data_IF_131924542183
#
_entry.id   IF_131924542183
#
_cell.length_a   1.000
_cell.length_b   1.000
_cell.length_c   1.000
_cell.angle_alpha   90.00
_cell.angle_beta   90.00
_cell.angle_gamma   90.00
#
_symmetry.space_group_name_H-M   'P 1'
#
loop_
_entity.id
_entity.type
_entity.pdbx_description
1 polymer ?
#
# COMPACT_ATOMS: atom_id res chain seq x y z
N UNK A 1 8.93 -18.75 14.30
CA UNK A 1 8.63 -18.83 15.74
C UNK A 1 10.07 -18.31 16.83
N UNK A 2 10.13 -17.02 16.98
CA UNK A 2 11.29 -16.47 17.75
C UNK A 2 10.55 -16.66 19.18
N UNK A 3 11.63 -17.13 20.10
CA UNK A 3 11.44 -17.12 21.60
C UNK A 3 11.19 -15.12 21.95
N UNK A 4 10.18 -14.94 22.11
CA UNK A 4 9.88 -13.86 23.18
C UNK A 4 10.96 -13.55 24.14
N UNK A 5 11.84 -13.02 24.09
CA UNK A 5 12.83 -12.01 24.99
C UNK A 5 11.67 -11.61 26.17
N UNK A 6 11.67 -12.11 27.23
CA UNK A 6 10.69 -11.55 28.62
C UNK A 6 10.37 -10.10 28.61
N UNK A 7 9.19 -9.45 27.65
CA UNK A 7 9.07 -8.58 27.53
C UNK A 7 8.86 -7.93 29.10
N UNK A 8 10.32 -6.80 29.15
CA UNK A 8 10.31 -6.44 30.49
C UNK A 8 8.65 -5.67 30.91
N UNK A 9 7.89 -6.43 31.40
CA UNK A 9 6.66 -6.06 31.59
C UNK A 9 6.91 -4.42 32.53
N UNK A 10 7.16 -4.67 33.77
CA UNK A 10 7.86 -3.44 34.27
C UNK A 10 8.21 -1.94 33.26
N UNK A 11 9.00 -2.65 32.41
CA UNK A 11 9.92 -1.26 30.95
C UNK A 11 8.54 -0.98 30.30
N UNK A 12 7.72 -1.68 29.96
CA UNK A 12 5.94 -1.52 29.09
C UNK A 12 5.25 -0.60 30.00
N UNK A 13 5.32 -0.80 31.23
CA UNK A 13 4.43 -0.18 32.68
C UNK A 13 4.91 1.04 32.34
N UNK A 14 6.14 1.26 33.00
CA UNK A 14 7.05 2.51 33.07
C UNK A 14 6.54 3.57 31.65
N UNK A 15 6.28 3.42 31.02
CA UNK A 15 6.23 4.47 29.94
C UNK A 15 4.85 4.51 29.64
N UNK A 16 4.30 3.86 30.28
CA UNK A 16 2.31 4.43 29.88
C UNK A 16 2.30 5.10 31.17
N UNK A 17 2.93 5.08 32.77
CA UNK A 17 2.87 6.07 33.38
C UNK A 17 3.31 6.95 33.16
N UNK A 18 4.51 7.49 32.68
CA UNK A 18 4.87 8.57 31.88
C UNK A 18 3.82 8.88 30.75
N UNK A 19 3.53 8.28 30.28
CA UNK A 19 2.65 9.22 28.96
C UNK A 19 1.45 9.36 29.74
N UNK A 20 0.47 8.83 30.45
CA UNK A 20 -0.96 9.00 30.77
C UNK A 20 -0.20 10.48 31.99
N UNK A 21 0.64 10.13 33.16
CA UNK A 21 1.20 11.38 33.85
C UNK A 21 1.48 12.77 32.60
N UNK A 22 1.95 12.71 31.67
CA UNK A 22 2.38 13.75 30.88
C UNK A 22 1.22 14.48 29.86
N UNK A 23 0.30 13.17 29.63
CA UNK A 23 -1.06 13.75 29.11
C UNK A 23 -1.69 14.38 30.31
N UNK A 24 -1.82 14.20 31.27
CA UNK A 24 -2.53 14.91 32.86
C UNK A 24 -1.50 16.10 33.06
N UNK A 25 -0.69 16.33 32.29
CA UNK A 25 0.10 17.18 32.51
C UNK A 25 0.65 17.63 34.53
N UNK A 26 0.95 16.07 35.15
CA UNK A 26 0.83 15.97 36.54
C UNK A 26 2.61 15.78 36.59
N UNK A 27 2.83 16.52 37.49
CA UNK A 27 4.69 16.49 37.69
C UNK A 27 4.92 15.02 38.32
N UNK A 28 6.11 14.56 38.31
CA UNK A 28 6.68 13.07 39.00
C UNK A 28 6.83 12.99 40.14
N UNK A 29 6.75 14.50 40.81
CA UNK A 29 7.13 14.79 42.36
C UNK A 29 5.28 14.54 43.13
N UNK A 30 4.44 14.95 42.50
CA UNK A 30 2.55 14.57 42.48
C UNK A 30 2.35 13.30 42.22
N UNK A 31 3.13 12.73 41.51
CA UNK A 31 2.28 10.68 40.71
C UNK A 31 3.00 10.06 42.08
N UNK A 32 4.42 10.58 42.70
CA UNK A 32 4.97 9.32 43.49
C UNK A 32 4.76 9.77 44.71
N UNK A 33 4.39 10.87 45.11
CA UNK A 33 3.62 10.91 46.51
C UNK A 33 3.01 9.78 47.54
N UNK A 34 4.27 9.81 48.40
CA UNK A 34 3.58 8.32 49.16
C UNK A 34 3.85 7.38 48.67
N UNK A 35 4.28 6.85 47.45
CA UNK A 35 4.79 5.47 46.73
C UNK A 35 6.18 5.46 46.76
N UNK A 36 6.89 6.52 46.11
CA UNK A 36 8.29 6.06 46.28
C UNK A 36 9.41 7.63 45.84
N UNK A 37 10.76 7.73 45.85
CA UNK A 37 11.31 8.60 45.40
C UNK A 37 11.00 9.22 44.12
N UNK A 38 11.06 10.81 44.11
CA UNK A 38 11.51 11.09 42.36
C UNK A 38 12.19 10.34 41.51
N UNK A 39 13.45 10.64 42.41
CA UNK A 39 13.93 9.57 41.41
C UNK A 39 13.88 8.53 40.97
N UNK A 40 13.48 7.51 41.97
CA UNK A 40 12.93 6.45 41.52
C UNK A 40 12.02 6.43 40.37
N UNK A 41 11.38 7.38 40.39
CA UNK A 41 9.91 7.16 39.64
C UNK A 41 10.66 7.39 37.89
N UNK A 42 11.42 8.27 38.14
CA UNK A 42 12.10 8.99 36.57
C UNK A 42 13.05 7.64 36.15
N UNK A 43 13.55 6.69 37.09
CA UNK A 43 13.94 5.89 36.69
C UNK A 43 13.17 4.72 35.98
N UNK A 44 12.42 4.79 36.60
CA UNK A 44 10.90 3.87 36.35
C UNK A 44 10.27 4.31 35.04
N UNK A 45 9.77 5.64 34.70
CA UNK A 45 9.40 5.82 33.35
C UNK A 45 10.51 5.85 32.12
N UNK A 46 11.17 5.25 32.52
CA UNK A 46 12.73 5.51 31.45
C UNK A 46 13.20 4.22 31.30
N UNK A 47 12.11 3.49 32.00
CA UNK A 47 12.82 1.79 31.70
C UNK A 47 14.00 1.28 31.88
N UNK A 48 14.90 1.94 33.02
CA UNK A 48 15.89 1.89 33.29
C UNK A 48 15.88 0.46 34.90
N UNK A 49 15.17 0.08 35.22
CA UNK A 49 15.18 -0.22 36.81
C UNK A 49 14.25 -0.89 36.46
N UNK A 50 14.29 -2.39 37.18
CA UNK A 50 13.58 -3.56 37.41
C UNK A 50 12.33 -2.78 39.53
N UNK A 51 11.31 -3.08 38.93
CA UNK A 51 10.32 -2.83 39.83
C UNK A 51 9.14 -3.74 40.16
N UNK A 52 9.36 -3.29 41.50
CA UNK A 52 8.03 -4.47 42.29
C UNK A 52 7.03 -4.27 41.77
N UNK A 53 5.99 -5.31 41.55
CA UNK A 53 4.49 -4.93 41.23
C UNK A 53 3.69 -4.43 41.62
N UNK A 54 3.81 -4.40 43.01
CA UNK A 54 3.24 -3.16 44.21
C UNK A 54 3.53 -1.63 43.80
N UNK A 55 4.28 -0.98 43.65
CA UNK A 55 5.14 0.03 43.15
C UNK A 55 4.49 0.42 41.78
N UNK A 56 4.03 -0.61 40.76
CA UNK A 56 3.51 -0.40 39.58
C UNK A 56 1.99 -0.40 39.90
N UNK A 57 1.32 -0.89 40.23
CA UNK A 57 -0.18 -1.72 41.20
C UNK A 57 -0.70 0.18 41.55
N UNK A 58 0.39 0.62 42.79
CA UNK A 58 0.00 1.73 43.33
C UNK A 58 -0.15 2.97 42.09
N UNK A 59 1.08 2.94 41.37
CA UNK A 59 0.83 4.18 40.78
C UNK A 59 0.13 4.35 39.34
N UNK A 60 -0.31 2.96 39.34
CA UNK A 60 -1.28 2.87 37.91
C UNK A 60 -2.66 2.81 38.52
N UNK A 61 -3.27 2.89 40.19
CA UNK A 61 -4.22 3.31 40.44
C UNK A 61 -4.40 4.65 40.81
N UNK A 62 -3.31 5.30 41.02
CA UNK A 62 -3.24 6.94 41.12
C UNK A 62 -3.73 7.50 39.81
N UNK A 63 -3.17 6.74 39.06
CA UNK A 63 -3.56 7.13 37.28
C UNK A 63 -4.66 6.60 36.68
N UNK A 64 -5.66 6.22 37.54
CA UNK A 64 -6.82 5.38 37.40
C UNK A 64 -6.68 4.37 35.96
N UNK A 65 -5.66 3.91 35.94
CA UNK A 65 -5.19 3.03 34.56
C UNK A 65 -5.33 1.55 35.62
N UNK A 66 -6.29 0.72 34.35
CA UNK A 66 -6.33 -0.57 34.78
C UNK A 66 -4.85 -1.36 34.95
N UNK A 67 -4.87 -2.40 36.07
CA UNK A 67 -4.27 -3.40 35.85
C UNK A 67 -3.93 -4.62 35.25
N UNK A 68 -4.19 -4.86 34.22
CA UNK A 68 -4.52 -6.28 33.53
C UNK A 68 -3.66 -7.56 33.97
N UNK A 69 -4.80 -8.58 33.99
CA UNK A 69 -4.14 -9.90 34.81
C UNK A 69 -3.47 -10.60 33.50
N UNK A 70 -2.93 -11.74 34.61
CA UNK A 70 -1.51 -12.47 33.26
C UNK A 70 -2.71 -13.06 32.52
N UNK A 71 -4.18 -13.31 32.74
CA UNK A 71 -4.79 -14.33 31.52
C UNK A 71 -5.32 -13.13 30.51
N UNK A 72 -5.89 -12.07 31.00
CA UNK A 72 -6.41 -10.97 29.69
C UNK A 72 -4.80 -10.87 28.77
N UNK A 73 -3.45 -10.36 29.60
CA UNK A 73 -2.32 -10.12 29.01
C UNK A 73 -2.40 -11.37 27.71
N UNK A 74 -2.25 -12.59 28.35
CA UNK A 74 -1.75 -13.79 27.22
C UNK A 74 -3.20 -13.30 26.11
N UNK A 75 -4.06 -13.58 26.43
CA UNK A 75 -5.46 -13.26 25.13
C UNK A 75 -4.88 -12.06 24.64
N UNK A 76 -4.79 -10.97 25.12
CA UNK A 76 -4.22 -9.79 24.45
C UNK A 76 -3.03 -9.99 23.02
N UNK A 77 -1.47 -10.62 24.37
CA UNK A 77 -0.68 -11.47 23.17
C UNK A 77 -0.95 -11.90 21.78
N UNK A 78 -1.95 -13.26 22.47
CA UNK A 78 -2.26 -14.08 21.28
C UNK A 78 -3.02 -13.19 19.81
N UNK A 79 -3.62 -12.03 20.17
CA UNK A 79 -4.17 -11.02 19.86
C UNK A 79 -3.34 -10.54 18.69
N UNK A 80 -2.04 -10.38 19.31
CA UNK A 80 -1.55 -9.29 18.47
C UNK A 80 -0.71 -9.77 17.65
N UNK A 81 0.03 -11.03 18.62
CA UNK A 81 0.95 -12.12 17.56
C UNK A 81 0.24 -12.40 16.50
N UNK A 82 -1.39 -12.84 16.08
CA UNK A 82 -2.43 -12.90 14.98
C UNK A 82 -2.30 -11.78 14.51
N UNK A 83 -2.43 -10.49 14.71
CA UNK A 83 -2.31 -9.60 13.89
C UNK A 83 -0.75 -9.43 13.03
N UNK A 84 0.07 -9.41 13.85
CA UNK A 84 1.77 -9.46 13.32
C UNK A 84 1.84 -10.53 12.09
N UNK A 85 1.02 -12.11 12.28
CA UNK A 85 1.27 -12.93 11.46
C UNK A 85 0.46 -12.83 10.17
N UNK A 86 -1.03 -12.13 10.37
CA UNK A 86 -2.05 -11.75 8.85
C UNK A 86 -1.21 -10.72 8.18
N UNK A 87 -0.58 -9.73 9.19
CA UNK A 87 0.64 -8.34 8.19
C UNK A 87 1.59 -9.14 7.29
N UNK A 88 1.94 -9.71 7.65
CA UNK A 88 3.24 -10.58 7.30
C UNK A 88 2.97 -11.69 6.50
N UNK A 89 1.82 -12.10 6.39
CA UNK A 89 1.31 -13.62 5.49
C UNK A 89 0.22 -13.14 4.11
N UNK A 90 -0.31 -12.02 4.43
CA UNK A 90 -1.33 -12.00 3.56
C UNK A 90 -1.10 -9.94 2.74
N UNK A 91 -1.61 -10.06 2.17
CA UNK A 91 -2.07 -8.49 1.30
C UNK A 91 -2.16 -7.19 2.15
N UNK A 92 -1.29 -6.67 2.19
CA UNK A 92 -1.82 -5.56 3.05
C UNK A 92 -3.10 -4.66 3.08
N UNK A 93 -3.82 -4.53 2.01
CA UNK A 93 -5.45 -4.44 1.75
C UNK A 93 -6.24 -5.24 2.43
N UNK A 94 -5.83 -6.57 3.02
CA UNK A 94 -6.97 -7.36 3.38
C UNK A 94 -6.38 -7.36 4.68
N UNK A 95 -5.34 -6.76 4.93
CA UNK A 95 -4.95 -6.47 6.83
C UNK A 95 -5.64 -5.87 6.86
N UNK A 96 -6.10 -4.50 6.21
CA UNK A 96 -6.48 -3.17 6.31
C UNK A 96 -7.99 -3.64 6.64
N UNK A 97 -8.56 -4.57 6.27
CA UNK A 97 -10.03 -4.46 6.81
C UNK A 97 -10.18 -5.30 8.14
N UNK A 98 -9.06 -5.51 9.00
CA UNK A 98 -8.88 -5.65 10.33
C UNK A 98 -9.21 -5.02 11.31
N UNK A 99 -9.21 -3.63 10.35
CA UNK A 99 -9.27 -2.21 11.64
C UNK A 99 -10.40 -2.24 12.59
N UNK A 100 -11.45 -2.87 12.47
CA UNK A 100 -12.17 -2.73 12.94
C UNK A 100 -12.16 -3.48 14.42
N UNK A 101 -11.85 -4.87 13.74
CA UNK A 101 -11.77 -5.95 15.28
C UNK A 101 -10.64 -5.19 15.94
N UNK A 102 -9.13 -4.41 15.34
CA UNK A 102 -8.60 -3.81 16.49
C UNK A 102 -9.00 -2.37 17.10
N UNK A 103 -9.95 -1.96 16.61
CA UNK A 103 -10.31 -0.73 17.30
C UNK A 103 -11.16 -1.39 18.54
N UNK A 104 -11.57 -2.40 18.55
CA UNK A 104 -12.53 -3.08 19.46
C UNK A 104 -11.27 -3.36 20.45
N UNK A 105 -10.07 -3.92 20.63
CA UNK A 105 -9.27 -4.19 21.45
C UNK A 105 -8.09 -2.94 21.67
N UNK A 106 -8.56 -2.06 21.09
CA UNK A 106 -7.09 -0.76 21.02
C UNK A 106 -7.17 -0.14 22.21
N UNK A 107 -8.00 0.09 23.01
CA UNK A 107 -8.28 1.15 24.14
C UNK A 107 -7.43 0.04 25.15
N UNK A 108 -7.95 -1.62 25.42
CA UNK A 108 -7.28 -2.57 26.23
C UNK A 108 -5.66 -3.00 26.22
N UNK A 109 -5.12 -2.52 24.52
CA UNK A 109 -3.98 -2.92 24.54
C UNK A 109 -3.17 -1.64 24.62
N UNK A 110 -3.45 -0.56 24.16
CA UNK A 110 -2.90 0.49 25.30
C UNK A 110 -2.95 1.10 26.53
N UNK A 111 -3.64 0.08 27.02
CA UNK A 111 -3.53 -0.38 28.74
C UNK A 111 -3.14 -1.17 29.42
N UNK A 112 -2.35 -2.10 28.14
CA UNK A 112 -1.49 -2.96 28.66
C UNK A 112 0.12 -2.72 28.39
N UNK A 113 0.87 -3.99 28.71
CA UNK A 113 2.40 -3.98 28.24
C UNK A 113 2.72 -3.71 26.55
N UNK A 114 1.33 -4.10 26.00
CA UNK A 114 1.45 -4.17 24.46
C UNK A 114 1.51 -2.64 23.51
N UNK A 115 1.29 -1.61 24.60
CA UNK A 115 1.34 -0.24 23.74
C UNK A 115 1.85 -0.02 22.47
N UNK A 116 3.60 -0.49 23.10
CA UNK A 116 4.00 -0.08 21.78
C UNK A 116 3.49 -0.95 20.48
N UNK A 117 3.23 -2.20 20.56
CA UNK A 117 2.39 -3.35 19.15
C UNK A 117 1.30 -2.16 18.77
N UNK A 118 0.26 -2.13 19.65
CA UNK A 118 -0.75 -1.22 19.38
C UNK A 118 -0.57 -0.09 18.81
N UNK A 119 0.47 0.79 18.85
CA UNK A 119 1.08 2.27 18.46
C UNK A 119 1.82 1.53 17.07
N UNK A 120 2.04 0.56 17.11
CA UNK A 120 2.96 0.05 15.74
C UNK A 120 1.21 -0.43 14.80
N UNK A 121 1.09 -1.47 15.37
CA UNK A 121 -0.12 -1.80 14.40
C UNK A 121 -1.15 -0.65 14.07
N UNK A 122 -1.62 0.26 15.27
CA UNK A 122 -2.32 1.29 14.48
C UNK A 122 -1.75 1.90 13.69
N UNK A 123 -0.33 2.75 13.46
CA UNK A 123 0.47 3.16 12.67
C UNK A 123 -0.13 2.50 11.14
N UNK A 124 0.36 1.31 11.05
CA UNK A 124 -0.12 0.41 9.77
C UNK A 124 -1.35 0.87 9.49
N UNK A 125 -2.49 0.63 10.28
CA UNK A 125 -3.72 0.85 9.98
C UNK A 125 -4.21 2.25 9.54
N UNK A 126 -3.69 3.60 9.61
CA UNK A 126 -3.77 4.28 9.76
C UNK A 126 -2.59 4.91 8.42
N UNK A 127 -1.99 4.31 8.01
CA UNK A 127 -0.88 4.31 6.96
C UNK A 127 -0.46 5.79 7.77
N UNK A 128 0.43 5.95 8.75
CA UNK A 128 1.12 6.96 9.21
C UNK A 128 2.55 6.94 9.08
N UNK A 129 3.43 7.74 9.12
CA UNK A 129 4.71 7.94 9.05
C UNK A 129 5.51 8.37 9.99
N UNK A 130 4.78 9.34 10.45
CA UNK A 130 5.52 10.35 10.99
C UNK A 130 5.31 10.41 12.57
N UNK A 131 3.88 9.98 13.24
CA UNK A 131 3.62 10.34 14.65
C UNK A 131 3.72 9.02 15.67
N UNK A 132 5.42 8.44 15.49
CA UNK A 132 5.50 7.63 16.43
C UNK A 132 6.19 8.72 17.20
N UNK A 133 5.83 8.67 18.71
CA UNK A 133 5.95 10.06 19.41
C UNK A 133 7.66 9.53 19.73
N UNK A 134 8.39 10.97 19.68
CA UNK A 134 9.73 11.01 19.71
C UNK A 134 10.40 10.28 21.17
N UNK A 135 11.39 9.28 21.19
CA UNK A 135 11.81 8.67 21.93
C UNK A 135 10.91 7.29 22.14
N UNK A 136 10.24 6.63 21.33
CA UNK A 136 9.38 5.34 21.52
C UNK A 136 10.61 4.34 21.01
N UNK A 137 11.02 4.82 19.81
CA UNK A 137 12.29 3.60 19.26
C UNK A 137 12.91 3.20 20.38
N UNK A 138 13.38 3.64 21.40
CA UNK A 138 14.22 2.88 22.63
C UNK A 138 13.85 1.76 23.23
N UNK A 139 12.39 1.63 23.02
CA UNK A 139 11.67 0.57 23.76
C UNK A 139 11.33 -0.36 22.69
N UNK A 140 11.16 0.05 21.82
CA UNK A 140 10.57 -1.05 20.52
C UNK A 140 11.71 -2.22 20.09
N UNK A 141 11.21 -3.56 19.95
CA UNK A 141 12.11 -4.16 19.38
C UNK A 141 12.49 -4.60 18.17
N UNK A 142 13.29 -5.29 17.76
CA UNK A 142 13.57 -5.57 16.49
C UNK A 142 12.43 -5.49 15.40
N UNK A 143 11.28 -6.40 15.68
CA UNK A 143 10.20 -6.57 14.64
C UNK A 143 9.21 -5.46 14.46
N UNK A 144 8.77 -4.88 16.17
CA UNK A 144 8.44 -3.52 16.19
C UNK A 144 8.53 -2.22 15.16
N UNK A 145 10.58 -1.97 15.68
CA UNK A 145 11.36 -0.94 14.78
C UNK A 145 11.03 -1.32 13.27
N UNK A 146 10.99 -2.77 12.33
CA UNK A 146 11.25 -2.78 11.60
C UNK A 146 10.03 -2.20 10.62
N UNK A 147 8.83 -2.89 11.35
CA UNK A 147 7.52 -2.17 10.78
C UNK A 147 7.75 -0.92 10.77
N UNK A 148 7.98 -0.14 11.98
CA UNK A 148 8.13 1.67 11.35
C UNK A 148 9.05 1.75 10.33
N UNK A 149 10.23 1.19 10.17
CA UNK A 149 11.27 1.40 9.15
C UNK A 149 10.43 1.35 7.66
N UNK A 150 9.90 0.05 7.78
CA UNK A 150 8.92 0.18 6.93
C UNK A 150 8.06 1.10 6.52
N UNK A 151 7.17 1.91 7.28
CA UNK A 151 5.94 2.70 7.09
C UNK A 151 7.35 4.29 6.82
N UNK A 152 7.97 4.11 7.18
CA UNK A 152 9.21 5.22 6.96
C UNK A 152 9.82 5.29 5.56
N UNK A 153 9.47 4.57 4.77
CA UNK A 153 9.68 4.08 3.74
C UNK A 153 11.44 3.61 3.62
N UNK A 154 12.01 3.40 5.07
CA UNK A 154 13.32 2.90 5.13
C UNK A 154 13.75 1.42 4.47
N UNK A 155 13.49 1.15 3.77
CA UNK A 155 13.13 -0.30 3.33
C UNK A 155 14.65 -1.37 3.64
N UNK A 156 15.47 -0.60 3.62
CA UNK A 156 16.83 -1.81 3.51
C UNK A 156 17.24 -1.39 5.41
N UNK A 157 16.92 -0.46 6.28
CA UNK A 157 17.09 -1.10 7.46
C UNK A 157 15.62 -1.83 8.42
N UNK A 158 14.71 -1.69 7.37
CA UNK A 158 13.51 -2.84 7.63
C UNK A 158 13.58 -3.87 7.47
N UNK A 159 14.51 -4.19 6.39
CA UNK A 159 15.22 -5.81 5.83
C UNK A 159 16.13 -6.07 6.79
N UNK A 160 17.30 -4.79 7.27
CA UNK A 160 18.31 -5.79 7.99
C UNK A 160 17.65 -5.60 9.44
N UNK A 161 16.94 -5.02 10.33
CA UNK A 161 16.26 -5.49 11.38
C UNK A 161 15.52 -6.50 11.07
N UNK A 162 14.50 -7.16 10.53
CA UNK A 162 13.61 -8.27 9.99
C UNK A 162 13.43 -8.53 8.77
N UNK A 163 14.25 -10.00 7.92
CA UNK A 163 14.93 -10.11 6.78
C UNK A 163 13.60 -11.59 6.79
N UNK A 164 12.08 -11.07 6.82
CA UNK A 164 11.22 -11.92 6.30
C UNK A 164 10.69 -11.87 4.87
N UNK A 165 9.94 -12.69 4.29
CA UNK A 165 9.55 -12.32 3.07
C UNK A 165 8.60 -11.33 2.40
N UNK A 166 7.69 -10.98 3.72
CA UNK A 166 7.13 -9.96 3.52
C UNK A 166 7.77 -8.34 3.10
N UNK A 167 8.84 -8.07 3.94
CA UNK A 167 9.90 -6.82 4.00
C UNK A 167 10.33 -6.85 2.63
N UNK A 168 10.66 -7.81 2.00
CA UNK A 168 11.25 -7.90 0.44
C UNK A 168 10.30 -7.79 -0.53
N UNK A 169 8.88 -8.44 -0.02
CA UNK A 169 7.83 -8.31 -1.28
C UNK A 169 7.62 -6.13 -0.83
N UNK A 170 7.50 -5.90 0.14
CA UNK A 170 7.02 -4.75 0.21
C UNK A 170 7.80 -3.81 -0.54
N UNK A 171 9.21 -3.85 0.04
CA UNK A 171 9.96 -3.03 -1.13
C UNK A 171 10.39 -3.36 -2.04
N UNK A 172 9.81 -3.97 -3.26
CA UNK A 172 9.61 -4.17 -4.69
C UNK A 172 8.45 -3.81 -5.08
N UNK A 173 7.35 -3.50 -3.55
CA UNK A 173 6.23 -3.21 -4.51
C UNK A 173 6.34 -1.61 -4.68
N UNK A 174 6.83 -0.98 -3.52
CA UNK A 174 7.37 0.33 -3.29
C UNK A 174 7.96 1.16 -4.56
N UNK A 175 8.88 0.39 -4.87
CA UNK A 175 9.50 0.18 -6.17
C UNK A 175 9.18 0.42 -7.17
N UNK A 176 8.30 -0.97 -7.26
CA UNK A 176 7.35 -1.32 -8.66
C UNK A 176 5.90 0.35 -8.72
N UNK A 177 5.47 0.57 -7.63
CA UNK A 177 4.68 1.35 -7.30
C UNK A 177 5.20 3.29 -7.93
N UNK A 178 6.57 3.73 -7.78
CA UNK A 178 7.06 4.68 -7.84
C UNK A 178 7.45 4.76 -9.01
N UNK A 179 8.19 3.65 -9.59
CA UNK A 179 8.45 3.28 -10.90
C UNK A 179 10.20 4.06 -11.29
N UNK A 180 11.11 3.80 -10.27
CA UNK A 180 11.79 4.34 -9.53
C UNK A 180 13.22 3.15 -10.35
N UNK A 181 12.92 1.85 -10.05
CA UNK A 181 14.03 0.94 -10.66
C UNK A 181 13.27 -0.35 -10.72
N UNK A 182 12.77 -0.92 -11.81
CA UNK A 182 11.89 -2.33 -11.95
C UNK A 182 13.50 -3.28 -11.79
N UNK A 183 14.55 -3.16 -11.99
CA UNK A 183 15.35 -4.38 -11.77
C UNK A 183 15.88 -4.67 -10.15
N UNK A 184 15.73 -3.20 -9.34
CA UNK A 184 15.84 -3.80 -7.81
C UNK A 184 14.32 -4.38 -7.40
N UNK A 185 13.39 -3.64 -8.27
CA UNK A 185 11.84 -3.85 -7.62
C UNK A 185 11.73 -5.57 -8.03
N UNK A 186 12.04 -6.05 -8.81
CA UNK A 186 12.32 -7.80 -9.51
C UNK A 186 12.99 -8.34 -8.73
N UNK A 187 14.26 -7.67 -8.07
CA UNK A 187 15.35 -8.61 -7.15
C UNK A 187 14.90 -8.84 -6.19
N UNK A 188 14.65 -7.94 -5.44
CA UNK A 188 13.28 -7.49 -3.95
C UNK A 188 12.20 -9.00 -4.21
N UNK A 189 11.33 -8.72 -5.14
CA UNK A 189 10.45 -9.42 -5.32
C UNK A 189 11.02 -11.48 -5.38
N UNK A 190 11.93 -11.25 -6.27
CA UNK A 190 12.20 -12.53 -6.38
C UNK A 190 12.94 -13.32 -4.88
N UNK A 191 14.07 -12.28 -4.36
CA UNK A 191 13.74 -13.07 -3.13
C UNK A 191 13.00 -12.84 -1.65
N UNK A 192 12.21 -12.14 -1.66
CA UNK A 192 10.38 -12.27 -1.50
C UNK A 192 9.90 -13.63 -1.59
N UNK A 193 9.69 -13.48 -2.73
CA UNK A 193 9.19 -15.33 -3.19
C UNK A 193 9.71 -16.28 -2.60
N UNK A 194 11.11 -16.37 -2.95
CA UNK A 194 12.01 -17.51 -2.45
C UNK A 194 11.83 -18.02 -0.94
N UNK A 195 12.04 -16.91 -0.19
CA UNK A 195 11.96 -16.75 1.10
C UNK A 195 10.70 -17.15 1.32
N UNK A 196 9.19 -17.10 0.92
CA UNK A 196 8.23 -17.20 1.08
C UNK A 196 7.65 -18.81 0.61
N UNK A 197 8.52 -19.37 -0.22
CA UNK A 197 8.17 -20.57 -0.93
C UNK A 197 8.67 -21.70 0.42
N UNK A 198 10.03 -21.42 0.68
CA UNK A 198 10.64 -22.17 2.19
C UNK A 198 10.12 -22.15 3.53
N UNK A 199 9.45 -21.17 3.70
CA UNK A 199 7.84 -21.62 4.48
C UNK A 199 7.18 -21.32 4.64
N UNK A 200 6.48 -21.88 3.32
CA UNK A 200 4.99 -22.01 2.55
C UNK A 200 3.97 -21.13 2.49
N UNK A 201 4.34 -20.03 2.44
CA UNK A 201 3.35 -18.62 2.54
C UNK A 201 3.20 -18.52 1.42
N UNK A 202 2.20 -19.18 0.38
CA UNK A 202 1.53 -19.19 -0.81
C UNK A 202 1.00 -18.00 -1.56
N UNK A 203 0.49 -17.52 -0.37
CA UNK A 203 -0.39 -15.57 -0.50
C UNK A 203 0.97 -15.01 -1.18
N UNK A 204 1.90 -15.20 -0.43
CA UNK A 204 3.52 -14.12 -0.87
C UNK A 204 3.68 -14.33 -1.76
N UNK A 205 4.10 -15.49 -2.30
CA UNK A 205 4.65 -16.60 -3.72
C UNK A 205 3.40 -15.82 -4.56
N UNK A 206 2.21 -15.31 -4.49
CA UNK A 206 1.34 -15.01 -5.40
C UNK A 206 1.67 -13.49 -5.81
N UNK A 207 1.64 -12.79 -4.65
CA UNK A 207 1.90 -11.40 -4.27
C UNK A 207 3.01 -11.21 -5.43
N UNK A 208 4.03 -11.51 -5.19
CA UNK A 208 5.49 -11.06 -5.81
C UNK A 208 5.78 -11.28 -7.20
N UNK A 209 5.27 -12.58 -7.78
CA UNK A 209 4.47 -13.26 -8.86
C UNK A 209 3.84 -11.95 -10.14
N UNK A 210 2.82 -11.45 -9.16
CA UNK A 210 1.74 -10.59 -9.83
C UNK A 210 2.71 -9.42 -10.02
N UNK A 211 3.64 -9.11 -8.86
CA UNK A 211 3.63 -7.54 -9.10
C UNK A 211 5.62 -7.82 -10.04
N UNK A 212 6.22 -8.86 -10.10
CA UNK A 212 6.69 -8.83 -10.86
C UNK A 212 6.36 -9.02 -12.70
N UNK A 213 5.22 -9.30 -12.85
CA UNK A 213 4.60 -9.26 -13.98
C UNK A 213 4.20 -8.05 -14.16
N UNK A 214 3.51 -7.37 -13.28
CA UNK A 214 3.12 -6.04 -13.54
C UNK A 214 4.59 -5.11 -14.11
N UNK A 215 5.86 -5.21 -13.01
CA UNK A 215 7.11 -4.77 -13.38
C UNK A 215 7.44 -4.95 -15.12
N UNK A 216 7.10 -6.22 -15.50
CA UNK A 216 7.02 -6.30 -17.15
C UNK A 216 6.12 -5.88 -18.00
N UNK A 217 5.38 -6.08 -17.56
CA UNK A 217 4.08 -5.20 -18.02
C UNK A 217 3.85 -3.90 -18.36
N UNK A 218 4.58 -3.11 -17.16
CA UNK A 218 5.31 -1.64 -17.45
C UNK A 218 6.23 -1.35 -18.16
N UNK A 219 7.24 -2.38 -18.92
CA UNK A 219 7.94 -2.36 -19.66
C UNK A 219 7.99 -2.68 -20.90
N UNK A 220 7.02 -3.10 -21.33
CA UNK A 220 6.26 -4.19 -22.20
C UNK A 220 7.13 -4.88 -22.88
N UNK A 221 7.44 -5.92 -21.85
CA UNK A 221 8.08 -7.04 -21.62
C UNK A 221 7.26 -8.00 -21.35
N UNK A 222 7.10 -8.38 -23.23
CA UNK A 222 5.29 -9.50 -23.23
C UNK A 222 5.88 -11.11 -22.83
N UNK A 223 7.03 -11.44 -23.37
CA UNK A 223 7.18 -13.01 -22.83
C UNK A 223 7.65 -13.32 -21.28
N UNK A 224 8.38 -12.09 -20.84
CA UNK A 224 8.70 -12.21 -19.42
C UNK A 224 7.39 -12.39 -18.42
N UNK A 225 6.55 -11.00 -18.82
CA UNK A 225 5.28 -10.92 -18.43
C UNK A 225 4.14 -12.41 -17.91
N UNK A 226 3.79 -13.15 -19.09
CA UNK A 226 3.45 -13.87 -19.44
C UNK A 226 4.02 -15.34 -18.86
N UNK A 227 5.31 -15.49 -18.64
CA UNK A 227 5.53 -16.64 -17.44
C UNK A 227 5.49 -16.49 -16.76
N UNK A 228 5.77 -14.68 -15.74
CA UNK A 228 5.09 -14.60 -14.37
C UNK A 228 3.41 -14.50 -13.94
N UNK A 229 2.73 -14.08 -15.13
CA UNK A 229 1.59 -14.73 -15.03
C UNK A 229 1.12 -15.87 -14.74
N UNK A 230 1.54 -16.59 -16.08
CA UNK A 230 1.03 -17.70 -15.81
C UNK A 230 1.48 -18.80 -14.64
N UNK A 231 2.28 -18.22 -13.99
CA UNK A 231 2.66 -19.21 -12.78
C UNK A 231 1.84 -18.45 -11.18
N UNK A 232 1.34 -17.00 -11.29
CA UNK A 232 1.00 -16.37 -10.65
C UNK A 232 -1.38 -16.83 -10.78
N UNK A 233 -1.55 -16.88 -11.76
CA UNK A 233 -2.59 -17.15 -12.52
C UNK A 233 -2.88 -19.18 -12.19
N UNK A 234 -1.72 -19.89 -11.67
CA UNK A 234 -1.76 -21.34 -11.10
C UNK A 234 -2.10 -21.52 -10.01
N UNK A 235 -1.51 -20.32 -8.86
CA UNK A 235 -1.82 -20.25 -7.74
C UNK A 235 -2.80 -19.43 -7.00
N UNK A 236 -3.35 -18.24 -7.70
CA UNK A 236 -4.55 -17.53 -7.50
C UNK A 236 -5.84 -18.71 -7.83
N UNK A 237 -5.53 -19.94 -8.97
CA UNK A 237 -6.67 -20.54 -8.64
C UNK A 237 -6.35 -22.01 -7.87
N UNK A 238 -5.88 -22.42 -7.31
CA UNK A 238 -5.42 -22.81 -6.07
C UNK A 238 -5.32 -22.67 -4.70
N UNK A 239 -5.46 -21.03 -4.83
CA UNK A 239 -5.62 -20.25 -3.62
C UNK A 239 -7.59 -19.77 -3.81
N UNK A 240 -7.92 -19.99 -5.08
CA UNK A 240 -8.89 -19.21 -4.85
C UNK A 240 -9.36 -18.21 -4.69
N UNK A 241 -8.69 -17.24 -5.31
CA UNK A 241 -7.94 -15.66 -5.57
C UNK A 241 -8.99 -15.27 -7.14
N UNK A 242 -10.20 -15.65 -7.03
CA UNK A 242 -10.73 -15.38 -8.40
C UNK A 242 -10.77 -13.94 -8.94
N UNK A 243 -10.78 -12.69 -7.90
CA UNK A 243 -10.31 -11.20 -7.96
C UNK A 243 -9.23 -11.25 -8.41
N UNK A 244 -8.38 -11.42 -8.33
CA UNK A 244 -6.64 -11.82 -8.67
C UNK A 244 -6.70 -12.26 -9.93
N UNK A 245 -7.49 -13.04 -10.42
CA UNK A 245 -7.39 -13.74 -11.77
C UNK A 245 -8.09 -12.58 -12.36
N UNK A 246 -9.35 -11.84 -12.52
CA UNK A 246 -9.45 -10.96 -13.17
C UNK A 246 -8.25 -9.71 -13.30
N UNK A 247 -7.89 -9.17 -12.44
CA UNK A 247 -6.98 -8.34 -12.39
C UNK A 247 -5.57 -9.11 -13.35
N UNK A 248 -4.97 -9.93 -13.57
CA UNK A 248 -3.88 -10.64 -14.03
C UNK A 248 -4.23 -10.31 -15.42
N UNK A 249 -5.79 -11.19 -15.65
CA UNK A 249 -5.99 -11.18 -16.87
C UNK A 249 -6.32 -9.16 -17.41
N UNK A 250 -6.93 -8.75 -16.82
CA UNK A 250 -6.56 -7.28 -16.76
C UNK A 250 -5.41 -6.44 -17.59
N UNK A 251 -4.41 -6.90 -16.73
CA UNK A 251 -3.47 -6.59 -17.00
C UNK A 251 -2.78 -7.02 -17.68
N UNK A 252 -2.98 -8.44 -18.30
CA UNK A 252 -1.97 -8.64 -19.61
C UNK A 252 -3.13 -8.42 -20.96
N UNK A 253 -4.25 -8.11 -20.70
CA UNK A 253 -4.91 -7.47 -22.02
C UNK A 253 -4.58 -5.71 -22.05
N UNK A 254 -4.10 -4.85 -21.05
CA UNK A 254 -3.49 -4.17 -21.13
C UNK A 254 -2.32 -3.87 -21.62
N UNK A 255 -1.32 -4.45 -21.12
CA UNK A 255 -0.24 -4.75 -21.91
C UNK A 255 -0.69 -4.62 -23.70
N UNK A 256 -1.30 -5.67 -23.76
CA UNK A 256 -1.71 -6.02 -25.59
C UNK A 256 -2.25 -4.37 -26.46
N UNK A 257 -2.72 -3.07 -25.30
CA UNK A 257 -2.97 -2.22 -25.38
C UNK A 257 -1.98 -1.42 -25.99
N UNK A 258 -1.01 -1.54 -24.63
CA UNK A 258 0.15 -0.88 -24.88
C UNK A 258 0.91 -1.13 -25.85
N UNK A 259 1.46 -2.23 -26.08
CA UNK A 259 2.16 -2.70 -27.65
C UNK A 259 1.25 -2.60 -28.68
N UNK A 260 -0.22 -2.08 -28.84
CA UNK A 260 -0.99 -2.06 -30.20
C UNK A 260 -1.13 -3.02 -30.76
N UNK A 261 -1.56 -3.80 -29.81
CA UNK A 261 -2.15 -5.03 -30.18
C UNK A 261 -3.57 -5.12 -29.87
N UNK A 262 -4.11 -3.74 -30.59
CA UNK A 262 -5.84 -3.46 -29.84
C UNK A 262 -6.64 -4.63 -30.70
N UNK A 263 -6.48 -5.43 -31.25
CA UNK A 263 -7.24 -6.47 -31.99
C UNK A 263 -7.37 -7.76 -30.37
N UNK A 264 -6.86 -7.74 -30.32
CA UNK A 264 -6.21 -9.09 -29.30
C UNK A 264 -6.89 -8.58 -27.97
N UNK A 265 -6.50 -7.23 -27.61
CA UNK A 265 -7.24 -6.41 -26.62
C UNK A 265 -8.73 -6.19 -26.88
N UNK A 266 -9.17 -5.66 -27.66
CA UNK A 266 -10.62 -5.75 -28.22
C UNK A 266 -10.85 -7.09 -28.18
N UNK A 267 -10.92 -8.34 -28.45
CA UNK A 267 -11.12 -9.44 -28.27
C UNK A 267 -11.53 -9.90 -27.27
N UNK A 268 -11.03 -9.21 -26.13
CA UNK A 268 -10.57 -9.78 -24.69
C UNK A 268 -11.82 -9.09 -23.85
N UNK A 269 -11.63 -7.74 -24.05
CA UNK A 269 -12.41 -6.57 -23.28
C UNK A 269 -13.83 -6.72 -23.62
N UNK A 270 -14.52 -6.56 -24.76
CA UNK A 270 -15.28 -6.92 -25.26
C UNK A 270 -16.22 -7.98 -24.97
N UNK A 271 -15.68 -8.98 -24.27
CA UNK A 271 -16.37 -10.35 -23.62
C UNK A 271 -16.26 -10.20 -22.02
N UNK A 272 -15.87 -9.41 -21.33
CA UNK A 272 -15.52 -9.24 -20.13
C UNK A 272 -17.22 -9.05 -20.01
N UNK A 273 -17.92 -10.19 -19.01
CA UNK A 273 -19.52 -10.06 -18.64
C UNK A 273 -19.55 -8.71 -17.58
N UNK A 274 -18.75 -8.62 -16.62
CA UNK A 274 -19.10 -7.53 -15.47
C UNK A 274 -17.71 -6.95 -15.36
N UNK A 275 -17.86 -5.74 -16.56
CA UNK A 275 -16.32 -4.93 -17.21
C UNK A 275 -16.78 -4.11 -15.75
N UNK A 276 -15.45 -3.69 -15.11
CA UNK A 276 -14.99 -2.86 -14.25
C UNK A 276 -14.59 -1.14 -15.13
N UNK A 277 -14.79 0.50 -14.56
CA UNK A 277 -14.43 1.62 -15.19
C UNK A 277 -13.07 1.05 -16.02
N UNK A 278 -12.29 0.92 -15.91
CA UNK A 278 -10.83 0.52 -16.14
C UNK A 278 -11.14 -0.63 -17.56
N UNK A 279 -11.68 -1.54 -17.33
CA UNK A 279 -12.33 -2.79 -18.68
C UNK A 279 -12.54 -1.57 -19.80
N UNK A 280 -13.90 -1.14 -19.17
CA UNK A 280 -14.35 -0.34 -20.14
C UNK A 280 -13.77 1.07 -20.48
N UNK A 281 -12.64 1.53 -20.09
CA UNK A 281 -11.43 2.72 -20.21
C UNK A 281 -10.74 1.86 -21.67
N UNK A 282 -10.09 0.85 -21.08
CA UNK A 282 -9.30 0.13 -22.36
C UNK A 282 -10.26 -0.44 -23.59
N UNK A 283 -11.12 -1.01 -23.40
CA UNK A 283 -12.34 -0.95 -24.45
C UNK A 283 -12.77 0.01 -25.63
N UNK A 284 -12.72 1.48 -25.03
CA UNK A 284 -13.27 2.20 -25.94
C UNK A 284 -11.52 2.80 -26.62
N UNK A 285 -10.52 2.60 -25.96
CA UNK A 285 -8.99 2.81 -26.50
C UNK A 285 -9.22 1.50 -27.58
N UNK A 286 -9.33 0.45 -27.48
CA UNK A 286 -9.62 -0.26 -28.63
C UNK A 286 -10.32 -0.18 -29.88
N UNK A 287 -11.39 0.45 -29.31
CA UNK A 287 -12.44 0.87 -30.47
C UNK A 287 -12.41 2.20 -31.11
N UNK A 288 -11.45 3.39 -30.49
CA UNK A 288 -11.18 4.36 -31.18
C UNK A 288 -9.86 3.89 -32.21
N UNK A 289 -9.03 2.51 -31.79
CA UNK A 289 -8.28 2.29 -32.55
C UNK A 289 -8.41 1.29 -33.96
N UNK A 290 -9.99 0.90 -33.81
CA UNK A 290 -10.49 0.27 -34.92
C UNK A 290 -11.46 0.93 -35.42
N UNK A 291 -12.11 2.51 -35.42
CA UNK A 291 -12.48 3.23 -35.64
C UNK A 291 -14.05 2.50 -35.39
N UNK A 292 -14.16 2.02 -34.39
CA UNK A 292 -15.39 1.56 -33.87
C UNK A 292 -16.43 2.74 -32.80
N UNK A 293 -15.96 3.92 -33.26
CA UNK A 293 -16.49 5.00 -32.96
C UNK A 293 -17.60 5.30 -31.69
N UNK A 294 -19.09 4.20 -32.54
CA UNK A 294 -20.47 4.31 -31.45
C UNK A 294 -20.09 3.30 -30.50
N UNK A 295 -19.47 2.02 -30.69
CA UNK A 295 -19.21 1.56 -29.81
C UNK A 295 -18.09 2.00 -28.16
N UNK A 296 -17.41 2.54 -28.90
CA UNK A 296 -16.16 3.22 -28.16
C UNK A 296 -17.23 3.59 -27.00
N UNK A 297 -17.93 5.06 -27.54
CA UNK A 297 -18.52 6.28 -27.04
C UNK A 297 -19.51 5.42 -25.61
N UNK A 298 -20.69 4.12 -26.38
CA UNK A 298 -21.18 3.41 -25.35
C UNK A 298 -20.44 3.00 -24.66
N UNK A 299 -19.07 2.26 -24.44
CA UNK A 299 -18.42 1.97 -23.55
C UNK A 299 -17.64 3.11 -22.30
N UNK A 300 -18.14 3.89 -23.34
CA UNK A 300 -17.43 5.36 -21.88
C UNK A 300 -19.03 5.94 -21.25
N UNK A 301 -19.93 5.35 -21.88
CA UNK A 301 -20.68 6.22 -21.42
C UNK A 301 -21.61 5.01 -20.05
N UNK A 302 -21.40 4.16 -20.36
CA UNK A 302 -21.45 2.88 -19.61
C UNK A 302 -20.38 3.18 -18.15
N UNK A 303 -18.75 3.44 -18.84
CA UNK A 303 -18.41 3.95 -17.27
C UNK A 303 -18.94 5.21 -16.71
N UNK A 304 -19.48 6.17 -17.39
CA UNK A 304 -19.80 7.42 -16.61
C UNK A 304 -21.03 7.25 -15.48
N UNK A 305 -22.14 6.00 -15.98
CA UNK A 305 -23.14 5.58 -15.26
C UNK A 305 -22.50 4.78 -14.08
N UNK A 306 -21.62 3.93 -13.97
CA UNK A 306 -21.03 3.43 -12.71
C UNK A 306 -20.33 4.48 -12.16
N UNK A 307 -19.94 5.75 -12.21
CA UNK A 307 -19.19 6.63 -11.10
C UNK A 307 -19.96 7.83 -10.96
N UNK A 308 -21.50 7.36 -11.19
CA UNK A 308 -22.26 8.68 -10.94
C UNK A 308 -22.68 8.79 -9.19
N UNK A 309 -22.00 7.53 -8.32
CA UNK A 309 -22.52 7.44 -7.51
C UNK A 309 -21.77 7.88 -6.22
N UNK A 310 -20.84 8.41 -6.39
CA UNK A 310 -19.95 10.03 -5.63
C UNK A 310 -19.36 10.79 -5.78
N UNK A 311 -19.95 11.77 -4.46
CA UNK A 311 -19.70 13.46 -4.63
C UNK A 311 -18.36 13.54 -4.00
N UNK A 312 -17.10 12.56 -3.31
CA UNK A 312 -16.44 12.75 -3.14
C UNK A 312 -15.42 13.35 -4.20
N UNK A 313 -14.46 14.08 -4.23
CA UNK A 313 -13.60 14.55 -5.37
C UNK A 313 -12.37 13.43 -5.51
N UNK A 314 -12.15 12.67 -3.99
CA UNK A 314 -10.58 11.97 -4.18
C UNK A 314 -11.33 10.69 -4.08
N UNK A 315 -11.89 9.99 -4.61
CA UNK A 315 -12.93 8.77 -5.22
C UNK A 315 -11.78 8.50 -6.50
N UNK A 316 -11.20 6.71 -6.30
CA UNK A 316 -10.53 6.79 -7.26
C UNK A 316 -11.35 6.30 -8.58
N UNK A 317 -12.78 6.56 -8.06
CA UNK A 317 -13.18 5.76 -9.49
C UNK A 317 -13.71 7.30 -10.49
N UNK A 318 -13.56 7.86 -9.63
CA UNK A 318 -13.92 9.33 -10.31
C UNK A 318 -12.86 9.87 -11.20
N UNK A 319 -11.41 9.08 -10.71
CA UNK A 319 -10.27 9.50 -11.95
C UNK A 319 -10.45 7.95 -12.80
N UNK A 320 -10.61 7.12 -12.82
CA UNK A 320 -10.98 6.35 -13.83
C UNK A 320 -12.11 7.06 -15.09
N UNK A 321 -13.12 7.54 -14.65
CA UNK A 321 -14.44 8.39 -15.35
C UNK A 321 -13.43 9.05 -16.10
N UNK A 322 -12.94 10.07 -15.45
CA UNK A 322 -11.83 11.33 -16.05
C UNK A 322 -10.89 10.30 -17.46
N UNK A 323 -10.50 9.36 -17.22
CA UNK A 323 -9.60 8.88 -17.94
C UNK A 323 -10.53 7.78 -19.14
N UNK A 324 -11.64 7.52 -18.68
CA UNK A 324 -12.89 7.23 -19.88
C UNK A 324 -13.08 8.42 -20.86
N UNK A 325 -13.61 9.58 -19.96
CA UNK A 325 -13.75 10.93 -20.70
C UNK A 325 -12.63 11.52 -21.75
N UNK A 326 -11.40 11.14 -21.67
CA UNK A 326 -10.32 11.58 -22.56
C UNK A 326 -10.66 10.40 -24.02
N UNK A 327 -11.03 9.58 -23.62
CA UNK A 327 -10.95 8.76 -25.01
C UNK A 327 -12.04 9.06 -25.71
N UNK A 328 -13.33 9.31 -24.74
CA UNK A 328 -14.46 10.15 -25.55
C UNK A 328 -14.67 11.37 -26.16
N UNK A 329 -13.51 12.05 -25.72
CA UNK A 329 -13.31 13.73 -26.11
C UNK A 329 -12.45 13.42 -27.69
N UNK A 330 -11.40 11.96 -27.80
CA UNK A 330 -11.11 11.95 -29.10
C UNK A 330 -11.92 11.14 -29.96
N UNK A 331 -12.21 10.71 -29.42
CA UNK A 331 -13.61 9.66 -30.77
C UNK A 331 -14.86 10.75 -31.15
N UNK A 332 -15.30 11.42 -30.40
CA UNK A 332 -15.98 12.88 -30.74
C UNK A 332 -15.20 13.98 -31.56
N UNK A 333 -14.22 14.36 -31.08
CA UNK A 333 -13.78 15.66 -31.82
C UNK A 333 -12.32 15.14 -32.58
N UNK A 334 -12.36 15.12 -34.33
CA UNK A 334 -11.03 14.58 -35.17
C UNK A 334 -10.23 15.52 -34.98
N UNK A 335 -9.77 16.70 -34.63
CA UNK A 335 -9.43 17.62 -34.32
C UNK A 335 -8.58 17.86 -33.17
N UNK A 336 -9.08 17.24 -32.05
CA UNK A 336 -9.14 17.00 -30.65
C UNK A 336 -7.68 17.84 -30.03
N UNK A 337 -6.61 17.45 -31.00
CA UNK A 337 -5.56 17.98 -30.44
C UNK A 337 -5.12 19.92 -30.69
N UNK A 338 -6.01 20.45 -31.55
CA UNK A 338 -6.02 21.96 -32.08
C UNK A 338 -7.05 22.81 -30.85
N UNK A 339 -7.77 21.98 -29.86
CA UNK A 339 -8.77 21.97 -29.39
C UNK A 339 -8.31 22.52 -27.70
N UNK A 340 -8.58 23.52 -27.27
CA UNK A 340 -8.55 23.94 -25.74
C UNK A 340 -8.65 23.27 -24.77
N UNK A 341 -9.40 22.45 -25.07
CA UNK A 341 -10.93 21.73 -24.03
C UNK A 341 -9.91 20.71 -23.99
N UNK A 342 -9.71 19.87 -24.95
CA UNK A 342 -8.81 18.75 -24.61
C UNK A 342 -7.76 18.95 -23.77
N UNK A 343 -7.06 19.64 -23.52
CA UNK A 343 -5.87 20.20 -22.65
C UNK A 343 -6.42 20.10 -21.19
N UNK A 344 -7.55 21.00 -20.98
CA UNK A 344 -8.37 21.15 -19.96
C UNK A 344 -9.02 19.95 -19.31
N UNK A 345 -8.72 18.60 -20.19
CA UNK A 345 -9.04 17.17 -19.50
C UNK A 345 -7.48 16.47 -19.24
N UNK A 346 -6.74 16.70 -20.47
CA UNK A 346 -5.87 15.94 -20.15
C UNK A 346 -4.90 15.75 -19.40
N UNK A 347 -4.56 17.26 -19.02
CA UNK A 347 -3.63 17.46 -18.35
C UNK A 347 -3.56 17.30 -16.77
N UNK A 348 -5.02 17.90 -15.81
CA UNK A 348 -5.71 17.87 -14.72
C UNK A 348 -5.61 16.43 -14.55
N UNK A 349 -6.17 15.31 -15.45
CA UNK A 349 -6.12 14.10 -15.19
C UNK A 349 -4.77 13.30 -15.23
N UNK A 350 -3.71 13.62 -15.91
CA UNK A 350 -2.55 13.35 -15.99
C UNK A 350 -1.73 13.65 -15.16
N UNK A 351 -1.65 14.69 -14.22
CA UNK A 351 -1.08 14.99 -12.92
C UNK A 351 -1.69 14.05 -11.43
N UNK A 352 -3.24 14.19 -11.78
CA UNK A 352 -3.92 13.08 -10.05
C UNK A 352 -3.29 12.23 -10.87
N UNK A 353 -3.62 11.32 -12.03
CA UNK A 353 -2.74 9.89 -12.00
C UNK A 353 -1.41 9.68 -11.34
N UNK A 354 -0.55 10.98 -11.97
CA UNK A 354 0.46 10.70 -11.09
C UNK A 354 0.81 10.84 -9.68
N UNK A 355 -0.23 11.81 -9.36
CA UNK A 355 -0.08 12.01 -7.70
C UNK A 355 -0.77 10.57 -6.90
N UNK A 356 -1.88 10.18 -7.42
CA UNK A 356 -3.13 9.19 -6.65
C UNK A 356 -2.74 7.85 -7.19
N UNK A 357 -1.89 7.43 -8.37
CA UNK A 357 -2.04 5.87 -8.73
C UNK A 357 -0.36 5.36 -9.01
N UNK A 358 -0.53 3.86 -9.13
CA UNK A 358 1.17 3.46 -9.30
C UNK A 358 1.59 3.66 -10.87
N UNK A 359 2.71 4.31 -10.97
CA UNK A 359 3.18 5.03 -12.22
C UNK A 359 2.74 4.54 -13.09
N UNK A 360 2.36 2.91 -13.23
CA UNK A 360 1.91 2.31 -14.97
C UNK A 360 0.67 3.07 -15.14
N UNK A 361 0.22 3.81 -14.43
CA UNK A 361 -1.22 4.32 -15.17
C UNK A 361 -0.68 5.79 -15.77
N UNK A 362 0.05 6.68 -15.02
CA UNK A 362 0.89 7.53 -15.94
C UNK A 362 1.73 6.99 -16.82
N UNK A 363 2.55 6.31 -17.31
CA UNK A 363 3.26 5.78 -18.09
C UNK A 363 2.30 5.31 -19.34
N UNK A 364 1.18 4.89 -19.36
CA UNK A 364 0.44 4.40 -20.15
C UNK A 364 -0.52 5.26 -20.69
N UNK A 365 -0.22 6.89 -20.08
CA UNK A 365 -0.66 8.18 -20.84
C UNK A 365 0.28 9.18 -21.12
N UNK A 366 1.47 8.96 -21.14
CA UNK A 366 2.54 9.58 -21.48
C UNK A 366 2.59 9.60 -23.36
N UNK A 367 2.36 8.70 -23.85
CA UNK A 367 2.12 8.94 -25.66
C UNK A 367 0.81 9.83 -25.81
N UNK A 368 -0.27 10.26 -24.94
CA UNK A 368 -1.09 11.07 -25.76
C UNK A 368 -0.83 12.73 -25.39
N UNK A 369 0.22 12.58 -24.05
CA UNK A 369 0.52 13.91 -23.48
C UNK A 369 1.60 14.50 -24.54
N UNK A 370 2.72 13.57 -25.32
CA UNK A 370 3.79 13.28 -26.14
C UNK A 370 3.49 13.80 -27.55
N UNK A 371 1.71 13.19 -28.06
CA UNK A 371 0.90 13.66 -29.38
C UNK A 371 0.46 15.06 -28.99
N UNK A 372 0.34 15.35 -28.01
CA UNK A 372 -0.29 16.85 -27.63
C UNK A 372 1.04 17.97 -27.67
N UNK A 373 1.68 17.95 -27.34
CA UNK A 373 3.01 18.57 -26.96
C UNK A 373 3.72 18.59 -28.31
N UNK A 374 3.65 17.64 -29.27
CA UNK A 374 4.34 17.32 -30.53
C UNK A 374 3.25 18.30 -31.20
N UNK A 375 2.15 17.93 -31.71
CA UNK A 375 1.44 18.77 -32.36
C UNK A 375 1.56 20.52 -31.92
N UNK A 376 1.59 20.53 -30.94
CA UNK A 376 1.65 22.42 -30.37
C UNK A 376 3.47 22.65 -30.54
N UNK A 377 3.79 22.02 -31.17
CA UNK A 377 5.85 22.24 -31.28
C UNK A 377 6.37 22.73 -29.80
N UNK A 378 5.55 22.38 -28.83
CA UNK A 378 6.47 22.22 -27.26
C UNK A 378 7.10 21.06 -27.11
N UNK A 379 8.36 20.98 -28.05
CA UNK A 379 9.32 19.99 -28.32
C UNK A 379 10.44 20.21 -26.65
N UNK A 380 10.53 21.32 -25.86
CA UNK A 380 11.11 21.01 -24.42
C UNK A 380 10.50 20.10 -23.85
N UNK A 381 8.69 20.36 -23.80
CA UNK A 381 7.81 19.63 -22.20
C UNK A 381 7.74 17.86 -23.34
N UNK A 382 8.11 18.10 -24.22
CA UNK A 382 8.18 16.64 -24.90
C UNK A 382 9.38 15.83 -24.48
N UNK A 383 10.24 16.60 -24.80
CA UNK A 383 11.50 16.33 -24.12
C UNK A 383 11.67 15.77 -22.74
N UNK A 384 10.98 16.60 -21.52
CA UNK A 384 11.41 16.30 -20.32
C UNK A 384 10.29 15.40 -20.11
N UNK A 385 9.37 14.62 -20.67
CA UNK A 385 8.44 13.91 -20.77
C UNK A 385 9.29 12.61 -21.15
N UNK A 386 10.18 12.51 -22.16
CA UNK A 386 10.96 11.45 -22.73
C UNK A 386 12.23 11.56 -21.60
N UNK A 387 12.27 12.22 -21.20
CA UNK A 387 13.43 12.22 -20.05
C UNK A 387 13.36 11.52 -18.83
N UNK A 388 12.23 11.70 -18.75
CA UNK A 388 11.35 10.99 -16.96
C UNK A 388 10.86 9.72 -17.77
N UNK A 389 10.38 9.74 -18.35
CA UNK A 389 9.84 8.36 -18.92
C UNK A 389 10.23 7.31 -20.13
N UNK A 390 11.06 7.74 -20.37
CA UNK A 390 11.54 7.10 -21.94
C UNK A 390 12.40 5.62 -21.20
N UNK A 391 12.63 5.33 -20.38
CA UNK A 391 12.76 4.20 -20.09
C UNK A 391 11.68 2.95 -19.77
N UNK A 392 10.16 3.69 -20.43
CA UNK A 392 8.83 2.95 -20.30
C UNK A 392 7.86 2.92 -21.58
N UNK A 393 9.19 4.25 -22.59
CA UNK A 393 8.30 4.38 -24.14
C UNK A 393 8.94 3.50 -24.92
N UNK A 394 8.31 2.50 -25.75
CA UNK A 394 8.95 1.80 -26.66
C UNK A 394 9.32 3.07 -28.37
N UNK A 395 10.54 2.87 -28.38
CA UNK A 395 11.27 3.36 -29.28
C UNK A 395 10.81 3.76 -30.60
N UNK A 396 9.61 5.11 -30.49
CA UNK A 396 8.86 5.18 -31.46
C UNK A 396 9.18 5.98 -33.16
#
# INVERSE_FOLDING_TARGET
MLKHEQKNVWKMTGMRIRRERIKRNWSQSGLCYGICAVSYLSKIEQGKMEVSEEILKLLLERLELPWIDDKETKDLESFVEAQYEFLFTHPIQEFLKQKEIFQEKKEKLYSSSLIADACILEAVYESRKDEIEEGLERYLDFRQLAVLRMLQGRMDEAITLLPIPFMYMRAGEILYETGQNYASAISYLQMGYNLAAQEGMAMLMLQCRIIIGNCYSNQQELENMEREYQIASRLARDLHQTEILKVINYNRASTWVALGSYKKAYDYFSKVEEPAILDLHKLAICCEAYGRKAEGIEAVKRAERMGEFGDDPDDEKQLEVEMCRLVRYRLEHENYLKEEEYEKLLFPCFEKMKARLPVGFAVFHVPYVLEWYTDRRQYKQAYEMVRKYGGFIPVL
#
